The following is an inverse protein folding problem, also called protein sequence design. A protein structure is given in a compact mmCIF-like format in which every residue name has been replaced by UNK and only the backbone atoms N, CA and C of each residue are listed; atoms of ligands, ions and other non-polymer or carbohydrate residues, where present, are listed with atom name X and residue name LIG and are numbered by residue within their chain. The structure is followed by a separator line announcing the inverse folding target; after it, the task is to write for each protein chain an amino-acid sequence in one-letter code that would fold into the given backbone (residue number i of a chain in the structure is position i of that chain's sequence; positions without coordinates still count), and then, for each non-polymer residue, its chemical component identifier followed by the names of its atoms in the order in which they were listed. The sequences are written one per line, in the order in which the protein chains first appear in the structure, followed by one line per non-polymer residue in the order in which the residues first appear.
data_IF_651194464518
#
_entry.id   IF_651194464518
#
_cell.length_a   1.000
_cell.length_b   1.000
_cell.length_c   1.000
_cell.angle_alpha   90.00
_cell.angle_beta   90.00
_cell.angle_gamma   90.00
#
_symmetry.space_group_name_H-M   'P 1'
#
loop_
_entity.id
_entity.type
_entity.pdbx_description
1 polymer ?
#
# COMPACT_ATOMS: atom_id res chain seq x y z
N UNK A 1 -11.08 36.52 -17.82
CA UNK A 1 -10.00 36.02 -17.15
C UNK A 1 -11.38 35.32 -16.36
N UNK A 2 -10.91 33.73 -16.91
CA UNK A 2 -11.52 32.77 -15.52
C UNK A 2 -10.15 32.33 -14.95
N UNK A 3 -10.79 32.60 -13.86
CA UNK A 3 -9.82 32.08 -12.41
C UNK A 3 -9.70 30.41 -12.24
N UNK A 4 -9.13 29.84 -12.76
CA UNK A 4 -9.55 28.56 -12.64
C UNK A 4 -9.05 28.12 -10.86
N UNK A 5 -9.54 27.88 -10.11
CA UNK A 5 -9.25 27.55 -8.44
C UNK A 5 -8.12 26.22 -8.80
N UNK A 6 -6.96 26.17 -8.14
CA UNK A 6 -6.37 24.88 -8.40
C UNK A 6 -7.25 24.00 -7.37
N UNK A 7 -7.60 22.55 -8.31
CA UNK A 7 -7.83 21.28 -7.56
C UNK A 7 -6.83 20.82 -6.46
N UNK A 8 -7.36 20.98 -5.11
CA UNK A 8 -6.78 20.52 -3.53
C UNK A 8 -7.20 19.02 -3.53
N UNK A 9 -6.14 18.30 -3.48
CA UNK A 9 -6.38 17.01 -2.99
C UNK A 9 -5.94 16.65 -1.54
N UNK A 10 -6.32 15.52 -0.74
CA UNK A 10 -5.70 14.89 0.39
C UNK A 10 -5.31 14.02 0.44
N UNK A 11 -3.99 13.52 0.97
CA UNK A 11 -3.23 11.86 1.23
C UNK A 11 -2.99 11.86 2.20
N UNK A 12 -3.18 10.49 3.01
CA UNK A 12 -2.45 10.01 3.95
C UNK A 12 -1.44 9.07 3.51
N UNK A 13 -0.80 9.56 4.85
CA UNK A 13 0.51 8.07 4.91
C UNK A 13 0.06 7.51 6.26
N UNK A 14 -0.13 5.79 5.91
CA UNK A 14 -0.02 5.54 7.78
C UNK A 14 0.96 4.42 7.41
N UNK A 15 1.57 4.08 8.63
CA UNK A 15 2.35 3.29 9.25
C UNK A 15 1.32 1.68 9.40
N UNK A 16 1.31 0.50 8.76
CA UNK A 16 0.52 -0.05 8.77
C UNK A 16 1.42 -1.65 8.87
N UNK A 17 1.08 -2.34 10.29
CA UNK A 17 1.58 -3.58 10.50
C UNK A 17 0.99 -4.44 9.65
N UNK A 18 1.88 -5.22 9.01
CA UNK A 18 1.49 -5.90 8.05
C UNK A 18 1.29 -7.65 8.35
N UNK A 19 2.57 -7.55 8.92
CA UNK A 19 2.88 -9.09 9.84
C UNK A 19 3.32 -10.24 8.59
N UNK A 20 2.68 -11.43 8.91
CA UNK A 20 2.38 -12.09 7.59
C UNK A 20 1.31 -12.07 6.71
N UNK A 21 1.36 -12.07 5.51
CA UNK A 21 0.99 -11.59 4.28
C UNK A 21 0.36 -12.96 3.80
N UNK A 22 -1.40 -12.82 3.29
CA UNK A 22 -1.35 -13.42 2.42
C UNK A 22 -1.55 -13.13 1.05
N UNK A 23 -1.26 -13.55 -0.17
CA UNK A 23 -1.13 -13.19 -1.66
C UNK A 23 -1.83 -13.85 -2.34
N UNK A 24 -2.47 -12.78 -3.30
CA UNK A 24 -3.30 -13.38 -3.84
C UNK A 24 -2.63 -12.00 -5.26
N UNK A 25 -3.71 -12.86 -6.30
CA UNK A 25 -3.66 -12.46 -7.98
C UNK A 25 -4.68 -11.96 -8.38
N UNK A 26 -5.68 -12.36 -7.90
CA UNK A 26 -7.49 -12.53 -8.52
C UNK A 26 -8.36 -11.69 -7.17
N UNK A 27 -9.02 -10.99 -8.15
CA UNK A 27 -9.86 -10.66 -7.09
C UNK A 27 -10.47 -11.12 -6.11
N UNK A 28 -10.53 -10.65 -4.95
CA UNK A 28 -11.52 -11.99 -3.90
C UNK A 28 -12.71 -10.63 -3.20
N UNK A 29 -13.76 -10.57 -3.84
CA UNK A 29 -14.53 -9.16 -3.34
C UNK A 29 -15.68 -9.79 -2.20
N UNK A 30 -15.22 -11.27 -1.56
CA UNK A 30 -15.92 -11.97 -0.57
C UNK A 30 -15.05 -12.12 0.08
N UNK A 31 -14.13 -11.74 0.31
CA UNK A 31 -12.98 -11.82 1.32
C UNK A 31 -12.71 -11.21 3.14
N UNK A 32 -13.92 -11.29 3.56
CA UNK A 32 -14.24 -10.92 5.03
C UNK A 32 -12.72 -11.34 6.15
N UNK A 33 -12.30 -12.39 6.05
CA UNK A 33 -11.93 -12.54 7.18
C UNK A 33 -10.26 -13.62 6.41
N UNK A 34 -8.99 -13.34 6.91
CA UNK A 34 -7.74 -13.80 6.78
C UNK A 34 -8.11 -15.48 7.07
N UNK A 35 -7.20 -16.39 6.04
CA UNK A 35 -6.89 -17.30 6.15
C UNK A 35 -6.06 -17.55 7.59
N UNK A 36 -6.24 -18.72 8.08
CA UNK A 36 -5.62 -18.95 9.70
C UNK A 36 -4.02 -18.61 9.90
N UNK A 37 -3.38 -17.63 10.81
CA UNK A 37 -1.88 -17.73 10.91
C UNK A 37 -1.88 -16.42 9.53
N UNK A 38 -2.30 -15.92 9.37
CA UNK A 38 -2.07 -14.36 8.20
C UNK A 38 -2.87 -13.14 8.95
N UNK A 39 -2.20 -12.32 8.73
CA UNK A 39 -2.45 -10.52 9.52
C UNK A 39 -2.79 -9.83 8.25
N UNK A 40 -2.55 -9.81 7.01
CA UNK A 40 -2.96 -9.18 6.39
C UNK A 40 -3.02 -9.72 4.83
N UNK A 41 -3.71 -9.12 3.82
CA UNK A 41 -3.30 -9.90 2.40
C UNK A 41 -3.26 -8.38 1.51
N UNK A 42 -2.08 -9.02 0.76
CA UNK A 42 -1.82 -8.19 -0.38
C UNK A 42 -2.06 -8.64 -1.99
N UNK A 43 -3.42 -7.88 -2.64
CA UNK A 43 -3.85 -8.07 -3.62
C UNK A 43 -2.48 -7.74 -4.70
N UNK A 44 -1.76 -8.43 -5.33
CA UNK A 44 -0.35 -7.77 -6.14
C UNK A 44 -0.93 -7.12 -7.83
N UNK A 45 -0.04 -6.15 -7.73
CA UNK A 45 -0.20 -5.76 -9.20
C UNK A 45 0.66 -6.45 -10.39
N UNK A 46 0.94 -6.05 -11.47
CA UNK A 46 2.11 -6.38 -12.29
C UNK A 46 3.25 -5.90 -12.35
N UNK A 47 3.45 -4.91 -11.24
CA UNK A 47 4.29 -3.65 -10.48
C UNK A 47 4.32 -3.68 -9.28
N UNK A 48 5.41 -3.31 -8.81
CA UNK A 48 5.64 -2.88 -7.42
C UNK A 48 7.10 -2.16 -7.52
N UNK A 49 6.90 -0.88 -6.37
CA UNK A 49 8.06 -0.62 -6.38
C UNK A 49 9.29 -1.23 -6.32
N UNK A 50 10.35 -0.43 -6.84
CA UNK A 50 11.57 -1.14 -6.93
C UNK A 50 12.19 -1.38 -5.37
N UNK A 51 12.08 -2.83 -4.48
CA UNK A 51 12.21 -2.80 -2.98
C UNK A 51 13.75 -2.43 -2.93
N UNK A 52 14.69 -3.31 -3.83
CA UNK A 52 16.20 -2.88 -3.75
C UNK A 52 16.52 -1.00 -2.87
N UNK A 53 15.48 -0.27 -3.50
CA UNK A 53 15.41 1.36 -2.99
C UNK A 53 14.67 1.45 -1.77
N UNK A 54 14.38 0.67 -0.74
CA UNK A 54 13.27 1.07 -0.25
C UNK A 54 14.48 1.06 1.16
N UNK A 55 13.56 2.56 1.74
CA UNK A 55 14.22 2.92 2.84
C UNK A 55 13.72 2.82 4.00
N UNK A 56 14.02 2.82 5.28
CA UNK A 56 13.29 2.91 6.57
C UNK A 56 13.16 4.43 6.92
N UNK A 57 11.98 4.51 7.84
CA UNK A 57 11.92 5.70 9.27
C UNK A 57 12.08 5.13 10.30
N UNK A 58 12.25 6.06 11.45
CA UNK A 58 11.98 5.22 12.71
C UNK A 58 10.62 6.32 13.21
N UNK A 59 9.52 5.58 13.39
CA UNK A 59 8.65 6.28 13.86
C UNK A 59 8.51 5.34 15.43
N UNK A 60 8.44 6.38 16.32
CA UNK A 60 8.29 5.64 17.79
C UNK A 60 9.31 4.22 18.62
N UNK A 61 10.17 4.56 17.95
CA UNK A 61 11.37 3.46 18.48
C UNK A 61 11.35 2.27 17.40
N UNK A 62 9.93 2.11 16.34
CA UNK A 62 10.12 1.37 15.20
C UNK A 62 10.46 1.83 13.72
N UNK A 63 11.36 0.68 13.28
CA UNK A 63 11.86 0.80 11.76
C UNK A 63 11.15 0.45 10.67
N UNK A 64 10.17 1.60 9.91
CA UNK A 64 8.99 1.63 9.28
C UNK A 64 9.35 1.58 7.71
N UNK A 65 9.15 0.71 6.88
CA UNK A 65 9.79 0.36 5.35
C UNK A 65 9.02 1.97 4.62
N UNK A 66 9.40 2.59 3.80
CA UNK A 66 9.07 3.25 3.06
C UNK A 66 9.69 3.19 1.50
N UNK A 67 8.82 2.95 0.53
CA UNK A 67 9.72 2.37 -0.44
C UNK A 67 9.71 4.15 -1.52
N UNK A 68 10.92 4.14 -2.31
CA UNK A 68 11.31 5.31 -2.75
C UNK A 68 11.58 4.39 -4.34
N UNK A 69 11.46 3.49 -4.81
CA UNK A 69 12.04 3.12 -5.81
C UNK A 69 10.85 3.43 -7.23
N UNK A 70 10.88 3.28 -8.86
CA UNK A 70 10.16 3.31 -9.50
C UNK A 70 9.15 2.18 -9.73
N UNK A 71 8.17 1.90 -9.77
CA UNK A 71 7.53 0.85 -10.17
C UNK A 71 8.47 0.07 -11.12
N UNK A 72 8.19 -1.57 -11.16
CA UNK A 72 9.60 -2.51 -11.77
C UNK A 72 8.15 -3.35 -12.15
N UNK A 73 8.53 -4.27 -13.49
CA UNK A 73 7.33 -5.61 -13.34
C UNK A 73 7.69 -6.47 -12.16
N UNK A 74 6.69 -6.96 -11.80
CA UNK A 74 6.56 -8.22 -11.15
C UNK A 74 6.69 -9.61 -11.88
N UNK A 75 7.17 -10.23 -12.14
CA UNK A 75 7.15 -11.48 -13.23
C UNK A 75 6.39 -12.27 -12.54
N UNK A 76 6.83 -12.96 -11.41
CA UNK A 76 5.52 -13.73 -10.69
C UNK A 76 4.02 -13.32 -10.46
N UNK A 77 3.63 -12.34 -10.73
CA UNK A 77 2.03 -11.53 -10.71
C UNK A 77 1.73 -10.98 -11.93
N UNK A 78 2.50 -11.36 -13.15
CA UNK A 78 2.08 -10.73 -14.78
C UNK A 78 1.13 -10.71 -15.16
N UNK A 79 0.86 -11.97 -14.40
CA UNK A 79 -0.76 -12.21 -14.71
C UNK A 79 -2.30 -12.29 -13.95
N UNK A 80 -1.73 -11.09 -13.03
CA UNK A 80 -2.69 -10.08 -12.18
C UNK A 80 -3.90 -9.82 -12.94
N UNK A 81 -5.08 -9.90 -12.03
CA UNK A 81 -5.92 -8.73 -12.51
C UNK A 81 -6.06 -7.76 -12.23
N UNK A 82 -5.22 -7.29 -11.52
CA UNK A 82 -4.50 -5.69 -10.64
C UNK A 82 -3.76 -5.19 -11.93
N UNK A 83 -2.92 -4.08 -11.37
CA UNK A 83 -2.04 -3.06 -12.26
C UNK A 83 -1.23 -3.13 -11.24
N UNK A 84 -1.59 -2.19 -10.32
CA UNK A 84 -1.13 -2.07 -8.79
C UNK A 84 -1.82 -2.45 -7.96
N UNK A 85 -0.14 -3.10 -6.86
CA UNK A 85 -0.75 -3.72 -5.51
C UNK A 85 -2.21 -2.78 -4.87
N UNK A 86 -2.81 -3.65 -4.10
CA UNK A 86 -3.20 -3.35 -2.70
C UNK A 86 -2.83 -4.18 -1.65
N UNK A 87 -2.83 -3.47 -0.58
CA UNK A 87 -2.59 -3.59 0.92
C UNK A 87 -3.85 -3.35 1.84
N UNK A 88 -3.97 -4.88 2.42
CA UNK A 88 -5.21 -4.65 3.20
C UNK A 88 -5.02 -5.55 4.36
N UNK A 89 -5.82 -4.62 5.40
CA UNK A 89 -5.65 -5.38 6.81
C UNK A 89 -7.08 -5.00 7.17
N UNK A 90 -7.54 -6.16 8.32
CA UNK A 90 -9.26 -6.60 8.99
C UNK A 90 -8.48 -5.98 9.89
N UNK A 91 -8.13 -5.37 10.77
CA UNK A 91 -8.04 -4.78 12.18
C UNK A 91 -7.54 -3.22 11.80
N UNK A 92 -8.89 -2.65 12.38
CA UNK A 92 -8.35 -0.73 12.57
C UNK A 92 -6.75 -0.71 13.10
N UNK A 93 -6.45 -1.29 14.39
CA UNK A 93 -5.54 -1.50 14.92
C UNK A 93 -4.43 -1.53 14.26
N UNK A 94 -4.03 -2.08 13.40
CA UNK A 94 -2.97 -2.15 12.52
C UNK A 94 -2.31 -1.15 11.64
N UNK A 95 -3.68 0.08 11.60
CA UNK A 95 -2.67 1.29 10.77
C UNK A 95 -2.94 2.20 12.01
N UNK A 96 -1.78 2.99 11.93
CA UNK A 96 -1.79 4.61 12.62
C UNK A 96 -1.29 5.90 11.25
N UNK A 97 -1.80 6.37 11.41
CA UNK A 97 -2.14 7.68 10.81
C UNK A 97 -0.86 8.21 10.97
N UNK A 98 0.34 8.72 10.06
CA UNK A 98 1.76 9.71 10.22
C UNK A 98 1.78 10.70 9.82
N UNK A 99 1.04 10.78 8.13
CA UNK A 99 1.26 12.19 7.49
C UNK A 99 -0.05 12.37 6.84
N UNK A 100 -0.71 13.42 6.69
CA UNK A 100 -1.34 14.22 5.60
C UNK A 100 -1.04 15.14 4.57
N UNK A 101 -1.11 14.81 3.27
CA UNK A 101 0.06 15.62 2.43
C UNK A 101 -1.73 16.60 1.60
N UNK A 102 -1.45 17.75 1.34
CA UNK A 102 -2.36 18.46 0.59
C UNK A 102 -1.87 18.19 -0.40
N UNK A 103 -2.28 17.81 -1.61
CA UNK A 103 -1.72 17.86 -3.22
C UNK A 103 -2.37 18.68 -4.10
N UNK A 104 -1.97 19.57 -4.84
CA UNK A 104 -2.20 20.57 -5.99
C UNK A 104 -2.33 19.28 -7.37
N UNK A 105 -3.65 19.13 -7.93
CA UNK A 105 -3.91 18.38 -9.13
C UNK A 105 -4.20 19.60 -10.52
#
# INVERSE_FOLDING_TARGET
MSCEVPSIGYMFLGEVALGKVHHITIDEPSLKQLPPGFNSVIAHGGTEPDPTQDTEVELDGQRVAVPQGRPVPCPEFGSSSSSQSEYVIYQESQCRLRYLLEVHL
#
